data_IF_114140777852
#
_entry.id   IF_114140777852
#
_cell.length_a   1.000
_cell.length_b   1.000
_cell.length_c   1.000
_cell.angle_alpha   90.00
_cell.angle_beta   90.00
_cell.angle_gamma   90.00
#
_symmetry.space_group_name_H-M   'P 1'
#
loop_
_entity.id
_entity.type
_entity.pdbx_description
1 polymer ?
#
# COMPACT_ATOMS: atom_id res chain seq x y z
N UNK A 1 21.43 27.98 -28.78
CA UNK A 1 21.77 26.41 -27.80
C UNK A 1 20.62 25.79 -27.45
N UNK A 2 20.15 24.72 -28.11
CA UNK A 2 18.88 24.16 -26.81
C UNK A 2 19.13 23.93 -25.64
N UNK A 3 18.53 24.30 -24.52
CA UNK A 3 18.72 24.38 -23.41
C UNK A 3 18.29 22.38 -23.01
N UNK A 4 19.63 22.02 -22.40
CA UNK A 4 19.70 20.87 -22.20
C UNK A 4 18.42 20.24 -21.39
N UNK A 5 17.66 18.96 -21.71
CA UNK A 5 16.68 18.70 -20.45
C UNK A 5 17.29 18.02 -19.43
N UNK A 6 16.78 18.71 -18.00
CA UNK A 6 17.38 18.19 -16.81
C UNK A 6 16.75 18.15 -15.85
N UNK A 7 15.64 17.87 -16.15
CA UNK A 7 14.39 17.47 -15.41
C UNK A 7 13.67 16.15 -16.19
N UNK A 8 13.87 15.28 -15.47
CA UNK A 8 13.25 13.94 -16.38
C UNK A 8 11.87 13.45 -15.16
N UNK A 9 11.24 12.58 -16.42
CA UNK A 9 10.12 12.00 -15.32
C UNK A 9 10.01 11.35 -14.24
N UNK A 10 11.23 10.42 -14.20
CA UNK A 10 11.31 9.67 -12.37
C UNK A 10 11.93 10.87 -11.66
N UNK A 11 12.65 12.10 -12.26
CA UNK A 11 12.61 12.83 -11.12
C UNK A 11 11.69 13.37 -10.42
N UNK A 12 10.59 13.61 -11.14
CA UNK A 12 9.09 14.47 -10.96
C UNK A 12 8.97 13.43 -10.17
N UNK A 13 8.53 12.06 -10.31
CA UNK A 13 7.84 11.02 -9.75
C UNK A 13 8.48 11.01 -7.92
N UNK A 14 9.50 10.82 -8.08
CA UNK A 14 10.78 10.49 -6.90
C UNK A 14 10.17 11.62 -6.45
N UNK A 15 10.22 13.31 -6.62
CA UNK A 15 9.39 14.46 -5.97
C UNK A 15 8.43 14.38 -5.36
N UNK A 16 7.41 13.89 -6.54
CA UNK A 16 5.92 13.91 -5.97
C UNK A 16 5.94 12.93 -4.48
N UNK A 17 6.91 11.55 -4.77
CA UNK A 17 6.52 10.95 -3.69
C UNK A 17 6.55 11.24 -2.38
N UNK A 18 7.98 12.47 -2.20
CA UNK A 18 8.33 12.98 -1.34
C UNK A 18 7.19 13.77 -0.66
N UNK A 19 6.76 15.02 -1.78
CA UNK A 19 5.60 15.65 -1.78
C UNK A 19 4.76 15.20 -0.43
N UNK A 20 4.08 13.98 -0.95
CA UNK A 20 3.15 13.42 -0.78
C UNK A 20 3.64 12.81 1.05
N UNK A 21 4.90 12.43 1.05
CA UNK A 21 4.89 11.49 2.37
C UNK A 21 4.48 13.14 3.00
N UNK A 22 5.04 14.42 2.97
CA UNK A 22 5.43 15.38 3.73
C UNK A 22 4.14 16.52 3.95
N UNK A 23 3.26 16.19 3.12
CA UNK A 23 2.18 16.81 2.78
C UNK A 23 0.51 16.02 2.51
N UNK A 24 0.32 15.88 1.37
CA UNK A 24 -1.08 15.28 1.17
C UNK A 24 -1.40 15.31 -0.55
N UNK A 25 -2.33 13.92 -0.92
CA UNK A 25 -2.44 13.69 -1.81
C UNK A 25 -3.40 14.76 -2.72
N UNK A 26 -4.14 15.12 -1.85
CA UNK A 26 -5.54 16.14 -1.91
C UNK A 26 -4.25 17.65 -2.30
N UNK A 27 -2.81 17.95 -1.90
CA UNK A 27 -2.38 18.69 -1.99
C UNK A 27 -1.57 19.38 -3.09
N UNK A 28 -1.11 17.84 -4.22
CA UNK A 28 -0.62 17.59 -4.96
C UNK A 28 -1.12 18.31 -6.27
N UNK A 29 -0.58 19.20 -6.45
CA UNK A 29 -1.30 20.29 -8.09
C UNK A 29 0.05 20.31 -8.32
N UNK A 30 -0.27 20.84 -9.87
CA UNK A 30 1.00 21.17 -10.72
C UNK A 30 2.04 22.08 -9.93
N UNK A 31 1.09 23.36 -9.22
CA UNK A 31 1.84 24.72 -9.15
C UNK A 31 2.68 24.48 -7.84
N UNK A 32 2.17 23.22 -6.82
CA UNK A 32 2.52 23.14 -5.24
C UNK A 32 3.87 22.37 -5.93
N UNK A 33 3.48 20.74 -6.78
CA UNK A 33 4.89 20.35 -6.59
C UNK A 33 5.83 20.72 -7.73
N UNK A 34 5.79 21.64 -8.34
CA UNK A 34 6.51 22.92 -9.86
C UNK A 34 7.47 23.26 -8.44
N UNK A 35 6.56 24.55 -7.48
CA UNK A 35 7.10 25.37 -6.01
C UNK A 35 8.52 23.99 -5.54
N UNK A 36 7.45 23.21 -5.69
CA UNK A 36 8.69 22.11 -4.07
C UNK A 36 9.80 21.82 -5.10
N UNK A 37 9.74 21.20 -6.02
CA UNK A 37 11.48 20.88 -7.13
C UNK A 37 12.15 22.46 -7.85
N UNK A 38 11.65 23.62 -6.99
CA UNK A 38 12.06 24.53 -7.76
C UNK A 38 12.21 24.98 -9.33
N UNK A 39 11.07 24.25 -10.06
CA UNK A 39 10.63 24.69 -11.36
C UNK A 39 9.02 25.39 -11.50
N UNK A 40 9.48 25.72 -13.05
CA UNK A 40 8.10 26.30 -13.70
C UNK A 40 7.40 24.97 -13.56
N UNK A 41 6.11 25.27 -14.17
CA UNK A 41 5.37 24.05 -14.08
C UNK A 41 5.22 23.45 -15.66
N UNK A 42 6.21 23.69 -16.31
CA UNK A 42 6.18 23.93 -18.13
C UNK A 42 7.09 22.69 -18.19
N UNK A 43 8.10 21.85 -17.56
CA UNK A 43 9.02 20.58 -16.97
C UNK A 43 7.92 19.38 -16.95
N UNK A 44 6.81 19.86 -15.85
CA UNK A 44 6.06 19.06 -15.58
C UNK A 44 5.06 18.50 -16.44
N UNK A 45 4.48 19.45 -17.35
CA UNK A 45 3.67 19.38 -18.68
C UNK A 45 4.57 18.57 -19.95
N UNK A 46 5.48 18.73 -19.52
CA UNK A 46 6.39 18.15 -21.10
C UNK A 46 6.34 16.56 -20.77
N UNK A 47 6.51 16.09 -19.40
CA UNK A 47 6.85 14.40 -18.97
C UNK A 47 5.06 14.04 -18.98
N UNK A 48 3.83 14.68 -18.20
CA UNK A 48 2.86 14.21 -17.55
C UNK A 48 1.77 14.86 -18.78
N UNK A 49 0.61 14.20 -19.84
CA UNK A 49 -0.38 15.03 -19.91
C UNK A 49 -0.99 16.17 -19.22
N UNK A 50 -0.88 15.21 -17.69
CA UNK A 50 -2.17 16.29 -17.11
C UNK A 50 -1.85 15.59 -15.69
N UNK A 51 -2.00 16.10 -14.04
CA UNK A 51 -1.76 15.89 -12.82
C UNK A 51 -2.32 14.42 -12.57
N UNK A 52 -3.66 14.01 -13.52
CA UNK A 52 -4.22 12.87 -13.30
C UNK A 52 -3.64 11.61 -13.73
N UNK A 53 -2.87 11.84 -14.69
CA UNK A 53 -1.48 10.72 -15.26
C UNK A 53 -0.39 10.91 -14.58
N UNK A 54 0.15 11.93 -14.23
CA UNK A 54 1.22 12.09 -13.22
C UNK A 54 0.36 11.04 -11.77
N UNK A 55 -0.51 11.70 -11.42
CA UNK A 55 -0.61 10.78 -10.10
C UNK A 55 -1.19 9.46 -10.23
N UNK A 56 -1.59 9.04 -11.56
CA UNK A 56 -2.04 7.40 -11.83
C UNK A 56 -0.57 6.80 -11.67
N UNK A 57 0.04 7.11 -12.24
CA UNK A 57 1.54 6.60 -12.58
C UNK A 57 2.53 6.95 -11.20
N UNK A 58 2.83 7.60 -10.49
CA UNK A 58 3.32 8.22 -9.10
C UNK A 58 2.51 6.37 -8.16
N UNK A 59 0.98 6.20 -8.15
CA UNK A 59 0.85 5.41 -7.28
C UNK A 59 0.75 3.92 -7.56
N UNK A 60 0.59 4.14 -9.11
CA UNK A 60 1.83 2.74 -9.81
C UNK A 60 2.97 2.16 -9.71
N UNK A 61 3.84 3.26 -9.67
CA UNK A 61 5.00 3.42 -9.23
C UNK A 61 5.17 2.87 -7.90
N UNK A 62 4.41 3.15 -6.75
CA UNK A 62 3.88 2.73 -5.30
C UNK A 62 3.81 1.24 -5.19
N UNK A 63 2.59 1.30 -5.69
CA UNK A 63 2.14 -0.30 -5.70
C UNK A 63 2.87 -1.40 -6.23
N UNK A 64 3.53 -1.34 -7.39
CA UNK A 64 4.62 -1.75 -7.87
C UNK A 64 5.67 -2.45 -7.00
N UNK A 65 6.37 -1.35 -6.51
CA UNK A 65 7.43 -1.41 -4.95
C UNK A 65 6.44 -2.08 -4.05
N UNK A 66 5.50 -1.56 -3.81
CA UNK A 66 4.67 -2.77 -2.15
C UNK A 66 4.89 -3.81 -2.78
N UNK A 67 4.49 -4.23 -4.33
CA UNK A 67 4.30 -5.58 -5.06
C UNK A 67 5.16 -6.59 -4.74
N UNK A 68 6.17 -5.96 -5.13
CA UNK A 68 7.63 -6.70 -5.90
C UNK A 68 8.93 -6.29 -4.79
N UNK A 69 8.49 -5.56 -3.65
CA UNK A 69 9.85 -5.28 -2.98
C UNK A 69 9.48 -5.46 -1.40
N UNK A 70 8.78 -5.32 -0.77
CA UNK A 70 7.93 -4.52 0.30
C UNK A 70 7.17 -5.74 0.62
N UNK A 71 6.20 -6.22 -0.14
CA UNK A 71 5.37 -7.25 0.23
C UNK A 71 5.71 -9.04 -0.19
N UNK A 72 6.44 -9.32 -0.36
CA UNK A 72 7.11 -10.35 -1.30
C UNK A 72 7.42 -11.60 -0.63
N UNK A 73 7.93 -10.73 0.56
CA UNK A 73 8.96 -11.62 1.59
C UNK A 73 8.40 -13.36 2.10
N UNK A 74 8.85 -14.48 2.00
CA UNK A 74 8.15 -15.84 2.49
C UNK A 74 9.06 -16.41 3.41
N UNK A 75 8.58 -15.66 4.99
CA UNK A 75 9.16 -16.51 6.10
C UNK A 75 8.15 -17.25 6.78
N UNK A 76 7.50 -18.00 6.20
CA UNK A 76 6.35 -18.75 6.89
C UNK A 76 5.33 -19.51 5.79
N UNK A 77 5.39 -20.56 5.83
CA UNK A 77 4.21 -21.64 4.97
C UNK A 77 3.42 -20.70 4.71
N UNK A 78 2.67 -19.85 4.87
CA UNK A 78 1.47 -19.41 5.17
C UNK A 78 1.59 -18.34 4.24
N UNK A 79 0.72 -18.06 3.28
CA UNK A 79 0.99 -17.36 1.96
C UNK A 79 0.31 -15.94 2.72
N UNK A 80 -0.62 -15.79 3.59
CA UNK A 80 -1.76 -14.78 3.97
C UNK A 80 -0.99 -13.85 5.78
N UNK A 81 -0.05 -14.99 5.95
CA UNK A 81 0.77 -14.92 7.32
C UNK A 81 2.13 -13.85 6.87
N UNK A 82 2.53 -14.35 5.57
CA UNK A 82 4.05 -13.72 4.84
C UNK A 82 3.28 -12.26 4.65
N UNK A 83 2.03 -12.13 3.96
CA UNK A 83 1.67 -10.51 3.33
C UNK A 83 1.39 -10.00 4.67
N UNK A 84 0.63 -10.83 5.76
CA UNK A 84 0.57 -9.54 7.14
C UNK A 84 2.08 -8.96 7.50
N UNK A 85 3.09 -9.83 7.89
CA UNK A 85 4.22 -9.61 8.89
C UNK A 85 4.61 -8.85 7.62
N UNK A 86 4.82 -8.97 6.63
CA UNK A 86 5.18 -7.68 5.52
C UNK A 86 4.28 -6.36 5.33
N UNK A 87 3.55 -6.52 5.50
CA UNK A 87 2.38 -5.04 5.98
C UNK A 87 2.57 -4.37 7.14
N UNK A 88 2.83 -5.13 8.49
CA UNK A 88 2.91 -4.89 9.48
C UNK A 88 4.73 -3.93 9.84
N UNK A 89 5.83 -4.95 8.87
CA UNK A 89 6.67 -4.53 8.64
C UNK A 89 7.11 -2.73 7.86
N UNK A 90 6.15 -2.93 6.87
CA UNK A 90 6.18 -1.98 6.15
C UNK A 90 5.82 -0.66 6.74
N UNK A 91 4.61 -1.02 7.58
CA UNK A 91 4.03 0.42 8.34
C UNK A 91 4.32 0.28 9.55
N UNK A 92 5.26 -0.15 9.94
CA UNK A 92 6.30 0.31 11.06
C UNK A 92 7.54 1.12 10.87
N UNK A 93 7.81 0.57 9.62
CA UNK A 93 9.09 1.29 8.99
C UNK A 93 8.91 2.76 8.36
N UNK A 94 7.95 2.52 7.73
CA UNK A 94 7.41 3.75 6.85
C UNK A 94 5.97 4.01 7.05
N UNK A 95 5.68 5.23 8.55
CA UNK A 95 4.45 5.33 8.61
C UNK A 95 3.70 6.77 8.09
N UNK A 96 4.89 7.31 7.60
CA UNK A 96 4.74 7.94 6.97
C UNK A 96 3.61 8.16 5.45
N UNK A 97 4.35 7.11 4.69
CA UNK A 97 3.93 6.92 3.40
C UNK A 97 2.88 5.78 3.81
N UNK A 98 2.69 4.81 4.36
CA UNK A 98 1.82 4.31 4.83
C UNK A 98 0.63 4.54 5.09
N UNK A 99 0.94 5.54 6.15
CA UNK A 99 -0.60 6.41 6.69
C UNK A 99 -1.37 7.59 5.36
N UNK A 100 -0.16 7.92 4.25
CA UNK A 100 -0.96 8.63 3.28
C UNK A 100 -1.27 7.02 2.01
N UNK A 101 -0.87 6.26 1.95
CA UNK A 101 -1.57 5.21 1.10
C UNK A 101 -2.21 4.36 1.88
N UNK A 102 -2.68 4.26 3.17
CA UNK A 102 -4.08 3.07 3.58
C UNK A 102 -4.78 3.88 4.55
N UNK A 103 -4.36 4.90 5.19
CA UNK A 103 -5.10 5.60 5.79
C UNK A 103 -5.90 6.88 5.79
N UNK A 104 -5.09 7.92 4.86
CA UNK A 104 -5.65 8.95 4.00
C UNK A 104 -6.84 8.45 2.62
N UNK A 105 -8.16 9.16 3.03
CA UNK A 105 -9.09 9.12 1.96
C UNK A 105 -8.27 9.47 0.68
N UNK A 106 -7.45 9.31 -0.07
CA UNK A 106 -7.00 9.48 -1.54
C UNK A 106 -8.28 9.82 -2.33
N UNK A 107 -8.54 10.88 -3.04
CA UNK A 107 -9.63 11.38 -3.85
C UNK A 107 -9.49 10.68 -5.13
N UNK A 108 -10.52 9.82 -5.66
CA UNK A 108 -10.78 9.08 -6.92
C UNK A 108 -9.30 8.74 -8.01
N UNK A 109 -8.57 7.96 -7.48
CA UNK A 109 -7.64 7.32 -8.51
C UNK A 109 -8.13 6.41 -9.47
N UNK A 110 -7.24 6.07 -10.47
CA UNK A 110 -8.32 5.11 -10.99
C UNK A 110 -7.89 3.59 -10.30
N UNK A 111 -6.83 3.07 -9.86
CA UNK A 111 -6.69 2.18 -8.54
C UNK A 111 -6.37 2.88 -7.44
N UNK A 112 -7.62 2.27 -6.73
CA UNK A 112 -8.18 2.59 -5.22
C UNK A 112 -6.63 1.21 -4.38
N UNK A 113 -5.89 1.76 -3.65
CA UNK A 113 -5.53 0.92 -2.32
C UNK A 113 -6.11 -0.48 -2.22
N UNK A 114 -7.59 -0.69 -2.36
CA UNK A 114 -8.45 -1.44 -2.20
C UNK A 114 -8.45 -2.10 -3.21
N UNK A 115 -8.58 -2.03 -4.17
CA UNK A 115 -8.33 -2.55 -5.36
C UNK A 115 -6.84 -3.59 -5.51
N UNK A 116 -6.05 -2.35 -5.48
CA UNK A 116 -4.58 -3.28 -5.32
C UNK A 116 -3.92 -4.59 -4.10
N UNK A 117 -5.02 -3.84 -2.91
CA UNK A 117 -5.26 -5.09 -1.85
C UNK A 117 -5.71 -5.96 -1.93
N UNK A 118 -6.94 -5.97 -2.72
CA UNK A 118 -7.88 -7.31 -3.10
C UNK A 118 -7.03 -8.01 -3.89
N UNK A 119 -6.62 -7.14 -5.46
CA UNK A 119 -5.84 -8.07 -6.40
C UNK A 119 -4.57 -8.94 -5.71
N UNK A 120 -3.41 -8.36 -4.87
CA UNK A 120 -2.59 -8.66 -4.47
C UNK A 120 -3.01 -9.78 -3.37
N UNK A 121 -4.26 -9.79 -2.66
CA UNK A 121 -4.01 -10.71 -1.70
C UNK A 121 -4.35 -12.24 -3.01
N UNK A 122 -5.91 -11.94 -3.71
CA UNK A 122 -6.24 -12.71 -4.50
C UNK A 122 -5.32 -13.52 -5.29
N UNK A 123 -4.22 -12.84 -5.78
CA UNK A 123 -2.93 -13.77 -6.60
C UNK A 123 -2.26 -14.16 -5.57
N UNK A 124 -2.15 -14.12 -3.95
CA UNK A 124 -0.89 -14.44 -3.10
C UNK A 124 -1.84 -15.75 -3.03
N UNK A 125 -3.29 -16.15 -2.43
CA UNK A 125 -3.92 -16.93 -1.94
C UNK A 125 -4.39 -17.88 -2.93
N UNK A 126 -4.17 -17.67 -4.42
CA UNK A 126 -4.95 -18.74 -5.67
C UNK A 126 -4.40 -19.98 -5.75
N UNK A 127 -2.93 -20.26 -5.30
CA UNK A 127 -2.30 -21.46 -5.53
C UNK A 127 -2.43 -21.86 -4.39
N UNK A 128 -2.65 -21.53 -2.70
CA UNK A 128 -2.80 -21.91 -1.76
C UNK A 128 -3.89 -23.55 -1.68
N UNK A 129 -3.75 -24.70 -1.51
CA UNK A 129 -4.39 -25.81 -1.31
C UNK A 129 -5.30 -25.64 0.18
N UNK A 130 -5.47 -24.01 0.58
CA UNK A 130 -6.32 -24.21 1.95
C UNK A 130 -7.38 -23.28 1.80
N UNK A 131 -6.86 -22.19 0.68
CA UNK A 131 -7.56 -20.73 0.54
C UNK A 131 -8.11 -21.17 -0.97
N UNK A 132 -7.63 -21.52 -1.68
CA UNK A 132 -7.85 -22.09 -3.22
C UNK A 132 -9.31 -22.27 -3.57
N UNK A 133 -9.97 -22.64 -2.27
CA UNK A 133 -11.49 -23.38 -2.86
C UNK A 133 -12.50 -22.74 -1.27
N UNK A 134 -11.92 -21.54 -1.57
CA UNK A 134 -12.84 -20.04 -0.26
C UNK A 134 -13.80 -19.68 -1.64
N UNK A 135 -14.99 -19.28 -0.92
CA UNK A 135 -15.63 -18.47 -1.70
C UNK A 135 -15.05 -17.20 -2.25
N UNK A 136 -15.77 -16.37 -3.10
CA UNK A 136 -15.79 -14.85 -3.07
C UNK A 136 -15.74 -14.33 -1.74
N UNK A 137 -16.83 -14.27 -1.13
CA UNK A 137 -16.97 -14.13 0.35
C UNK A 137 -16.20 -14.39 1.12
N UNK A 138 -15.77 -15.78 1.52
CA UNK A 138 -15.50 -15.89 2.46
C UNK A 138 -13.56 -15.39 2.54
N UNK A 139 -13.33 -15.29 1.35
CA UNK A 139 -11.64 -14.35 0.24
C UNK A 139 -12.29 -12.90 0.80
N UNK A 140 -13.33 -12.13 0.63
CA UNK A 140 -13.53 -10.99 0.99
C UNK A 140 -13.35 -10.78 2.94
N UNK A 141 -13.99 -11.60 3.39
CA UNK A 141 -13.85 -11.75 5.09
C UNK A 141 -12.17 -11.90 5.69
N UNK A 142 -12.09 -12.91 4.55
CA UNK A 142 -10.55 -13.25 5.29
C UNK A 142 -9.54 -11.85 5.36
N UNK A 143 -9.95 -11.43 3.94
CA UNK A 143 -8.68 -10.06 3.25
C UNK A 143 -9.20 -8.98 4.72
N UNK A 144 -10.41 -8.66 4.59
CA UNK A 144 -10.76 -7.98 5.69
C UNK A 144 -10.37 -8.10 6.91
N UNK A 145 -10.62 -9.39 7.64
CA UNK A 145 -10.24 -9.67 8.75
C UNK A 145 -8.78 -9.65 9.79
N UNK A 146 -8.19 -9.90 8.58
CA UNK A 146 -6.14 -9.99 8.46
C UNK A 146 -5.81 -8.48 7.88
N UNK A 147 -6.71 -7.95 7.32
CA UNK A 147 -6.04 -6.33 6.93
C UNK A 147 -6.65 -5.93 8.39
N UNK A 148 -7.74 -5.61 8.77
CA UNK A 148 -7.87 -4.54 9.95
C UNK A 148 -7.12 -4.86 11.22
N UNK A 149 -6.69 -6.54 11.48
CA UNK A 149 -5.46 -7.05 12.32
C UNK A 149 -4.39 -6.36 12.48
N UNK A 150 -4.13 -6.45 10.84
CA UNK A 150 -2.32 -5.48 10.56
C UNK A 150 -2.36 -4.32 10.76
N UNK A 151 -3.28 -3.87 10.40
CA UNK A 151 -3.34 -2.13 10.40
C UNK A 151 -3.66 -2.01 12.10
N UNK A 152 -4.45 -2.70 12.82
CA UNK A 152 -4.22 -1.99 14.18
C UNK A 152 -3.43 -2.61 14.87
N UNK A 153 -2.49 -3.56 14.92
CA UNK A 153 -1.44 -4.20 14.93
C UNK A 153 -0.09 -3.36 15.14
N UNK A 154 0.05 -3.17 13.59
CA UNK A 154 0.82 -2.05 12.83
C UNK A 154 1.34 -0.53 13.71
N UNK A 155 -0.07 0.25 13.68
CA UNK A 155 -0.41 1.61 14.56
C UNK A 155 -0.32 1.03 16.20
N UNK A 156 -0.73 0.51 16.42
CA UNK A 156 0.01 0.01 17.86
C UNK A 156 1.62 -0.02 18.01
N UNK A 157 2.13 -0.98 17.74
CA UNK A 157 3.52 -1.29 17.52
C UNK A 157 4.21 0.16 17.38
N UNK A 158 4.18 0.60 16.15
CA UNK A 158 4.51 1.91 15.62
C UNK A 158 4.63 3.20 16.08
N UNK A 159 3.06 3.41 17.51
CA UNK A 159 3.02 4.47 18.45
C UNK A 159 4.03 3.92 19.42
N UNK A 160 4.56 2.79 19.57
CA UNK A 160 4.71 2.28 20.91
C UNK A 160 4.12 1.83 22.07
N UNK A 161 3.03 1.89 21.77
CA UNK A 161 1.78 1.09 23.05
C UNK A 161 1.75 -0.46 22.72
N UNK A 162 2.29 -1.16 22.10
CA UNK A 162 2.62 -2.62 22.32
C UNK A 162 4.35 -2.81 21.70
N UNK A 163 4.66 -3.56 22.33
CA UNK A 163 5.84 -4.11 21.81
C UNK A 163 5.47 -5.79 21.50
N UNK A 164 5.87 -6.77 20.81
CA UNK A 164 5.92 -7.81 20.00
C UNK A 164 6.36 -8.40 19.58
N UNK A 165 7.00 -9.69 19.66
CA UNK A 165 7.68 -10.64 18.99
C UNK A 165 6.91 -10.89 17.55
N UNK A 166 7.59 -11.96 16.56
CA UNK A 166 6.99 -12.02 15.29
C UNK A 166 6.56 -13.25 15.60
N UNK A 167 6.88 -14.31 16.84
CA UNK A 167 5.64 -15.66 17.03
C UNK A 167 4.81 -15.11 17.70
N UNK A 168 4.56 -13.69 18.53
CA UNK A 168 3.23 -13.23 18.91
C UNK A 168 2.83 -12.97 17.97
N UNK A 169 3.26 -12.13 16.81
CA UNK A 169 2.11 -11.57 15.65
C UNK A 169 1.29 -12.69 14.86
N UNK A 170 2.19 -13.87 14.69
CA UNK A 170 1.71 -14.98 13.71
C UNK A 170 0.79 -15.83 15.05
N UNK A 171 0.86 -15.92 15.90
CA UNK A 171 0.10 -16.72 17.11
C UNK A 171 -1.48 -15.78 16.83
N UNK A 172 -1.12 -14.63 16.91
CA UNK A 172 -2.85 -13.95 16.94
C UNK A 172 -3.18 -13.93 15.62
N UNK A 173 -2.21 -13.73 14.31
CA UNK A 173 -2.85 -14.12 13.23
C UNK A 173 -3.59 -15.57 12.62
N UNK A 174 -2.29 -15.89 13.33
CA UNK A 174 -3.40 -17.86 13.47
C UNK A 174 -4.90 -17.56 13.78
N UNK A 175 -5.34 -17.34 14.87
CA UNK A 175 -6.17 -16.95 15.93
C UNK A 175 -7.31 -16.18 14.59
N UNK A 176 -6.95 -14.90 14.14
CA UNK A 176 -7.57 -14.39 13.31
C UNK A 176 -8.18 -14.90 11.97
N UNK A 177 -7.38 -15.49 11.24
CA UNK A 177 -7.92 -16.60 10.22
C UNK A 177 -8.32 -17.95 10.42
N UNK A 178 -8.31 -18.40 11.35
CA UNK A 178 -9.15 -19.30 11.88
C UNK A 178 -10.35 -19.09 12.46
N UNK A 179 -10.51 -17.72 12.91
CA UNK A 179 -12.09 -17.37 13.65
C UNK A 179 -13.27 -16.57 12.22
N UNK A 180 -12.21 -16.18 11.35
CA UNK A 180 -12.89 -15.69 10.16
C UNK A 180 -13.29 -16.86 8.76
N UNK A 181 -12.58 -17.99 8.90
CA UNK A 181 -12.63 -19.22 8.07
C UNK A 181 -14.05 -19.69 9.55
N UNK A 182 -14.25 -19.84 10.41
CA UNK A 182 -14.80 -20.86 10.94
C UNK A 182 -16.16 -19.94 10.94
N UNK A 183 -16.60 -18.72 11.52
CA UNK A 183 -17.74 -17.80 11.18
C UNK A 183 -18.68 -18.44 10.07
N UNK A 184 -19.23 -18.78 10.70
CA UNK A 184 -21.08 -19.00 9.68
C UNK A 184 -21.70 -17.65 9.82
N UNK A 185 -22.25 -17.63 8.88
CA UNK A 185 -23.29 -16.41 8.57
C UNK A 185 -24.36 -16.47 9.47
N UNK A 186 -24.55 -15.81 10.37
CA UNK A 186 -26.32 -16.04 11.52
C UNK A 186 -27.41 -15.16 10.27
N UNK A 187 -27.80 -16.22 9.54
CA UNK A 187 -28.96 -15.71 8.52
C UNK A 187 -30.08 -14.89 9.58
#
# INVERSE_FOLDING_TARGET
>A
MARNKTIFKEDILEAAQQFLIEKSVKELTARALSKYMNISTQPLYAEFQNMNALRTELFDTIYDKLENELLVKQTHEDPIINLSLNYISFACKNPKLFGTIYLEKNGSTNTSINDFSYNLFRRIIKDSPVYSKLTEEQVHRLLTGTWVFSTGFANLIASGNISSTETEIITFLKATIHDVLKTQIVK
#
